data_IF_164854817359
#
_entry.id   IF_164854817359
#
_cell.length_a   1.000
_cell.length_b   1.000
_cell.length_c   1.000
_cell.angle_alpha   90.00
_cell.angle_beta   90.00
_cell.angle_gamma   90.00
#
_symmetry.space_group_name_H-M   'P 1'
#
loop_
_entity.id
_entity.type
_entity.pdbx_description
1 polymer ?
#
# COMPACT_ATOMS: atom_id res chain seq x y z
N UNK A 1 10.39 4.78 -21.60
CA UNK A 1 10.64 4.08 -19.99
C UNK A 1 10.30 2.43 -20.01
N UNK A 2 11.00 1.43 -19.27
CA UNK A 2 10.41 0.26 -19.36
C UNK A 2 9.12 0.31 -17.94
N UNK A 3 8.36 -0.23 -18.74
CA UNK A 3 7.07 -0.85 -17.55
C UNK A 3 7.55 -0.71 -15.85
N UNK A 4 8.42 -1.89 -16.34
CA UNK A 4 8.67 -2.40 -14.43
C UNK A 4 9.38 -1.49 -13.82
N UNK A 5 10.35 -0.50 -14.38
CA UNK A 5 11.07 0.36 -13.89
C UNK A 5 9.78 1.36 -13.17
N UNK A 6 8.80 1.70 -13.91
CA UNK A 6 7.75 2.57 -13.16
C UNK A 6 7.04 1.64 -11.96
N UNK A 7 7.04 0.50 -12.09
CA UNK A 7 6.13 -0.60 -11.06
C UNK A 7 7.02 -0.34 -9.63
N UNK A 8 8.65 -0.74 -10.19
CA UNK A 8 9.04 -0.57 -9.17
C UNK A 8 8.93 1.00 -8.29
N UNK A 9 8.74 2.21 -9.05
CA UNK A 9 9.04 3.49 -8.41
C UNK A 9 7.42 3.84 -7.82
N UNK A 10 6.68 3.86 -8.23
CA UNK A 10 5.29 3.25 -7.52
C UNK A 10 5.06 2.73 -6.41
N UNK A 11 5.92 1.40 -6.55
CA UNK A 11 5.95 0.72 -5.09
C UNK A 11 6.91 1.11 -3.70
N UNK A 12 7.91 2.25 -4.21
CA UNK A 12 8.33 3.00 -3.50
C UNK A 12 7.75 4.63 -3.31
N UNK A 13 6.62 4.22 -3.52
CA UNK A 13 5.88 6.05 -3.93
C UNK A 13 6.76 6.98 -4.15
N UNK A 14 7.30 6.53 -5.29
CA UNK A 14 8.15 7.54 -5.99
C UNK A 14 7.69 8.46 -6.92
N UNK A 15 6.78 7.96 -7.44
CA UNK A 15 5.76 8.11 -8.33
C UNK A 15 4.54 8.45 -7.89
N UNK A 16 3.18 8.74 -8.54
CA UNK A 16 2.14 9.11 -8.33
C UNK A 16 1.31 8.07 -9.23
N UNK A 17 0.09 7.55 -8.51
CA UNK A 17 -0.57 6.49 -9.60
C UNK A 17 -1.16 7.35 -10.85
N UNK A 18 -1.26 8.22 -10.57
CA UNK A 18 -1.64 9.32 -11.78
C UNK A 18 -0.73 9.22 -12.83
N UNK A 19 0.75 9.36 -12.72
CA UNK A 19 1.87 8.87 -13.51
C UNK A 19 2.34 7.37 -14.04
N UNK A 20 1.88 6.90 -12.84
CA UNK A 20 1.79 4.91 -13.01
C UNK A 20 1.04 4.48 -14.36
N UNK A 21 -0.49 5.50 -14.08
CA UNK A 21 -2.09 4.75 -15.18
C UNK A 21 -1.38 5.42 -16.59
N UNK A 22 -0.79 6.89 -16.87
CA UNK A 22 0.07 6.98 -17.75
C UNK A 22 0.79 6.19 -18.82
N UNK A 23 1.47 5.39 -18.36
CA UNK A 23 2.28 4.21 -18.68
C UNK A 23 1.17 2.69 -18.79
N UNK A 24 1.07 2.27 -17.87
CA UNK A 24 0.33 0.96 -17.80
C UNK A 24 -1.54 1.29 -17.65
N UNK A 25 -1.87 -0.26 -18.14
CA UNK A 25 -3.32 0.10 -17.94
C UNK A 25 -3.53 -0.57 -15.85
N UNK A 26 -3.79 0.16 -15.44
CA UNK A 26 -3.52 -0.09 -13.75
C UNK A 26 -4.80 -1.47 -13.68
N UNK A 27 -5.95 -2.06 -14.50
CA UNK A 27 -6.39 -2.22 -14.52
C UNK A 27 -6.06 -3.60 -14.99
N UNK A 28 -5.14 -3.76 -16.19
CA UNK A 28 -4.94 -4.76 -16.71
C UNK A 28 -3.79 -5.87 -15.96
N UNK A 29 -3.99 -7.10 -16.43
CA UNK A 29 -3.09 -8.11 -15.63
C UNK A 29 -1.78 -7.77 -15.76
N UNK A 30 -0.44 -8.02 -15.00
CA UNK A 30 0.75 -8.02 -15.42
C UNK A 30 1.14 -9.07 -16.71
N UNK A 31 1.69 -9.16 -17.54
CA UNK A 31 2.24 -9.72 -18.42
C UNK A 31 3.22 -10.99 -17.57
N UNK A 32 2.91 -12.44 -18.01
CA UNK A 32 3.05 -13.53 -17.65
C UNK A 32 4.87 -13.46 -17.43
N UNK A 33 5.45 -12.74 -18.01
CA UNK A 33 7.09 -12.59 -17.67
C UNK A 33 7.32 -11.22 -16.52
N UNK A 34 6.52 -10.41 -16.18
CA UNK A 34 6.56 -9.89 -15.05
C UNK A 34 5.52 -9.91 -13.83
N UNK A 35 5.05 -10.82 -14.16
CA UNK A 35 4.05 -11.41 -12.63
C UNK A 35 4.69 -11.71 -11.79
N UNK A 36 4.33 -10.96 -10.80
CA UNK A 36 5.16 -11.21 -9.04
C UNK A 36 6.53 -11.06 -9.40
N UNK A 37 6.40 -10.04 -10.50
CA UNK A 37 8.43 -10.00 -10.54
C UNK A 37 8.74 -8.56 -9.71
N UNK A 38 8.01 -8.04 -8.64
CA UNK A 38 8.65 -7.22 -7.98
C UNK A 38 8.25 -7.33 -6.37
N UNK A 39 9.41 -7.38 -5.96
CA UNK A 39 9.29 -8.10 -4.23
C UNK A 39 8.87 -6.77 -3.42
N UNK A 40 7.97 -6.75 -2.49
CA UNK A 40 7.53 -5.67 -1.40
C UNK A 40 7.84 -6.50 0.05
N UNK A 41 9.12 -5.53 0.68
CA UNK A 41 9.70 -6.46 2.06
C UNK A 41 9.50 -5.07 2.92
N UNK A 42 9.53 -5.32 4.21
CA UNK A 42 9.50 -4.38 5.34
C UNK A 42 9.87 -3.39 5.12
N UNK A 43 11.07 -3.15 4.90
CA UNK A 43 11.89 -2.11 4.11
C UNK A 43 11.12 -0.67 3.18
N UNK A 44 10.25 -1.24 2.19
CA UNK A 44 9.30 -0.82 1.40
C UNK A 44 8.45 -0.27 2.17
N UNK A 45 7.54 -1.18 2.44
CA UNK A 45 6.33 -0.66 3.40
C UNK A 45 6.63 0.14 4.61
N UNK A 46 7.82 0.09 5.20
CA UNK A 46 8.12 0.77 6.08
C UNK A 46 8.96 2.62 5.70
N UNK A 47 9.51 2.53 4.15
CA UNK A 47 9.78 3.26 3.36
C UNK A 47 8.35 4.52 3.19
N UNK A 48 7.18 3.95 2.71
CA UNK A 48 5.90 4.48 2.56
C UNK A 48 5.56 5.12 3.96
N UNK A 49 5.46 4.35 4.93
CA UNK A 49 4.85 5.41 6.35
C UNK A 49 5.97 6.00 6.52
N UNK A 50 7.09 6.27 6.62
CA UNK A 50 8.13 7.28 7.00
C UNK A 50 7.54 8.92 6.20
N UNK A 51 7.64 8.14 4.46
CA UNK A 51 7.07 9.17 3.83
C UNK A 51 5.90 9.80 4.32
N UNK A 52 4.84 9.06 4.51
CA UNK A 52 3.57 9.98 4.98
C UNK A 52 3.72 10.74 6.21
N UNK A 53 4.71 10.12 7.51
CA UNK A 53 4.94 10.93 8.36
C UNK A 53 5.71 12.48 8.19
N UNK A 54 6.41 11.82 7.10
CA UNK A 54 6.98 13.57 6.29
C UNK A 54 6.24 14.19 5.73
N UNK A 55 4.38 14.12 5.60
CA UNK A 55 3.88 14.54 5.14
C UNK A 55 4.04 14.99 2.92
N UNK A 56 4.88 13.79 2.96
CA UNK A 56 5.57 13.70 1.61
C UNK A 56 4.60 13.41 0.62
N UNK A 57 3.75 12.17 1.14
CA UNK A 57 2.16 11.65 0.59
C UNK A 57 1.14 11.78 1.35
N UNK A 58 0.13 11.67 0.75
CA UNK A 58 -0.88 11.84 1.61
C UNK A 58 -1.38 10.27 2.03
N UNK A 59 -2.24 10.25 3.00
CA UNK A 59 -2.95 9.18 3.51
C UNK A 59 -3.79 8.12 1.69
N UNK A 60 -4.67 9.26 0.65
CA UNK A 60 -4.98 8.81 -0.51
C UNK A 60 -3.84 7.66 -0.67
N UNK A 61 -2.84 8.52 -0.59
CA UNK A 61 -2.05 7.58 -1.76
C UNK A 61 -1.34 6.50 -1.14
N UNK A 62 -1.06 6.07 0.01
CA UNK A 62 -1.08 5.15 0.54
C UNK A 62 -2.28 4.25 0.80
N UNK A 63 -3.51 4.63 0.59
CA UNK A 63 -4.47 3.54 0.59
C UNK A 63 -4.32 3.13 -1.48
N UNK A 64 -4.36 4.21 -1.99
CA UNK A 64 -4.34 3.67 -3.31
C UNK A 64 -3.12 2.79 -3.67
N UNK A 65 -1.80 3.04 -3.10
CA UNK A 65 -0.97 2.19 -2.98
C UNK A 65 -0.53 0.64 -2.56
N UNK A 66 -1.33 0.39 -1.61
CA UNK A 66 -1.93 -0.56 -0.70
C UNK A 66 -3.04 -1.30 -1.20
N UNK A 67 -4.14 -0.60 -2.17
CA UNK A 67 -4.90 -1.56 -2.90
C UNK A 67 -4.57 -1.75 -4.02
N UNK A 68 -3.61 -0.99 -4.77
CA UNK A 68 -2.71 -1.63 -6.64
C UNK A 68 -1.86 -2.92 -5.71
N UNK A 69 -0.90 -2.88 -4.92
CA UNK A 69 0.01 -3.87 -4.44
C UNK A 69 -1.02 -5.23 -3.82
N UNK A 70 -1.86 -5.20 -3.15
CA UNK A 70 -2.91 -5.96 -3.08
C UNK A 70 -3.58 -7.23 -4.43
N UNK A 71 -3.97 -6.62 -4.96
CA UNK A 71 -4.60 -6.23 -6.39
C UNK A 71 -3.90 -6.47 -7.24
N UNK A 72 -3.10 -6.39 -7.66
CA UNK A 72 -2.06 -6.54 -9.03
C UNK A 72 -1.46 -7.93 -9.40
N UNK A 73 -1.36 -8.27 -10.38
CA UNK A 73 -0.12 -9.74 -10.37
C UNK A 73 1.19 -9.09 -10.35
N UNK A 74 1.43 -7.41 -10.46
CA UNK A 74 2.77 -7.55 -10.19
C UNK A 74 3.60 -7.55 -9.58
N UNK A 75 3.07 -7.27 -7.73
CA UNK A 75 3.60 -7.42 -6.48
C UNK A 75 3.60 -9.11 -5.90
N UNK A 76 4.73 -9.26 -5.47
CA UNK A 76 4.79 -10.75 -4.65
C UNK A 76 5.57 -9.70 -2.82
N UNK A 77 5.48 -10.56 -1.84
CA UNK A 77 6.18 -10.15 -0.67
C UNK A 77 7.29 -10.96 -0.39
N UNK A 78 8.00 -10.46 0.22
CA UNK A 78 8.86 -11.68 1.14
C UNK A 78 8.27 -12.20 1.71
N UNK A 79 9.23 -13.49 1.77
CA UNK A 79 8.49 -14.76 2.23
C UNK A 79 8.45 -14.58 3.73
N UNK A 80 10.11 -13.80 4.58
CA UNK A 80 10.29 -14.01 5.76
C UNK A 80 9.44 -13.08 6.59
N UNK A 81 8.96 -11.86 5.52
CA UNK A 81 7.95 -11.24 6.62
C UNK A 81 6.22 -11.12 5.64
N UNK A 82 5.53 -12.25 5.06
CA UNK A 82 4.70 -12.12 4.34
C UNK A 82 3.38 -12.29 5.23
N UNK A 83 3.34 -12.39 5.96
CA UNK A 83 2.10 -12.16 7.14
C UNK A 83 1.93 -10.86 7.72
N UNK A 84 3.64 -10.60 7.97
CA UNK A 84 3.61 -8.73 8.75
C UNK A 84 3.01 -7.71 7.62
N UNK A 85 3.54 -7.98 6.81
CA UNK A 85 3.42 -7.42 5.31
C UNK A 85 2.28 -6.95 5.30
N UNK A 86 1.47 -8.61 4.73
CA UNK A 86 0.45 -8.31 4.57
C UNK A 86 -0.86 -7.79 5.06
N UNK A 87 -0.48 -7.80 6.81
CA UNK A 87 -1.55 -7.49 7.56
C UNK A 87 -1.71 -5.96 7.17
N UNK A 88 0.03 -5.16 7.85
CA UNK A 88 0.16 -3.51 7.13
C UNK A 88 -0.44 -3.62 6.49
N UNK A 89 -0.30 -3.69 4.92
CA UNK A 89 -0.84 -3.22 3.90
C UNK A 89 -2.66 -3.44 3.65
N UNK A 90 -3.33 -4.59 4.23
CA UNK A 90 -4.34 -4.77 4.18
C UNK A 90 -5.13 -3.26 5.27
N UNK A 91 -4.43 -3.48 6.06
CA UNK A 91 -5.01 -2.15 7.42
C UNK A 91 -4.82 -0.73 6.48
N UNK A 92 -3.60 -0.70 5.43
CA UNK A 92 -3.79 0.06 4.90
C UNK A 92 -4.57 1.11 3.60
N UNK A 93 -5.22 -0.45 3.10
CA UNK A 93 -6.33 -0.54 2.07
C UNK A 93 -7.38 0.14 3.07
N UNK A 94 -7.39 -0.20 3.95
CA UNK A 94 -9.21 -0.09 4.47
C UNK A 94 -9.81 1.35 4.50
N UNK A 95 -9.07 2.43 4.35
CA UNK A 95 -10.05 3.46 4.19
C UNK A 95 -10.60 3.70 3.00
N UNK A 96 -9.76 3.05 2.15
CA UNK A 96 -10.57 3.10 0.35
C UNK A 96 -11.80 2.08 -0.19
N UNK A 97 -12.38 1.02 0.90
CA UNK A 97 -13.10 0.09 0.95
C UNK A 97 -14.23 0.67 1.31
N UNK A 98 -14.09 1.81 2.55
CA UNK A 98 -15.17 2.40 2.66
C UNK A 98 -16.18 3.54 2.21
N UNK A 99 -15.48 4.35 1.48
CA UNK A 99 -15.57 5.13 0.91
C UNK A 99 -16.93 4.74 -0.64
N UNK A 100 -16.67 3.32 -0.93
CA UNK A 100 -17.84 3.09 -1.48
C UNK A 100 -19.24 2.56 -0.80
N UNK A 101 -19.02 2.34 0.07
CA UNK A 101 -19.76 1.91 1.57
C UNK A 101 -21.09 2.84 1.92
N UNK A 102 -20.28 4.12 2.22
CA UNK A 102 -20.86 5.41 2.93
C UNK A 102 -21.88 5.91 2.61
N UNK A 103 -22.84 5.16 1.62
CA UNK A 103 -24.30 6.04 1.65
C UNK A 103 -25.36 5.22 2.64
N UNK A 104 -24.51 5.26 3.70
CA UNK A 104 -26.05 4.87 5.06
C UNK A 104 -25.41 4.40 6.27
N UNK A 105 -25.23 5.21 6.97
CA UNK A 105 -24.84 6.09 8.79
C UNK A 105 -23.66 4.94 9.22
N UNK A 106 -22.98 5.55 9.43
CA UNK A 106 -21.33 5.04 9.88
C UNK A 106 -20.96 5.43 11.44
N UNK A 107 -21.80 5.96 12.02
CA UNK A 107 -21.02 7.22 13.32
C UNK A 107 -20.27 6.56 14.03
N UNK A 108 -20.58 5.28 14.43
CA UNK A 108 -19.50 4.42 15.44
C UNK A 108 -18.66 3.78 14.72
N UNK A 109 -18.42 3.38 13.23
CA UNK A 109 -17.26 2.38 12.86
C UNK A 109 -16.38 3.57 12.45
N UNK A 110 -16.54 4.63 12.22
CA UNK A 110 -15.78 6.31 11.77
C UNK A 110 -14.40 5.57 12.86
N UNK A 111 -15.23 5.85 14.45
CA UNK A 111 -14.00 5.75 15.44
C UNK A 111 -13.25 4.68 15.46
N UNK A 112 -13.63 3.76 15.02
CA UNK A 112 -13.26 2.42 15.22
C UNK A 112 -11.67 2.05 13.93
N UNK A 113 -12.16 2.30 12.88
CA UNK A 113 -10.79 2.18 11.77
C UNK A 113 -10.79 3.53 11.13
N UNK A 114 -10.58 4.28 12.48
CA UNK A 114 -10.18 5.92 11.93
C UNK A 114 -8.87 6.16 11.18
N UNK A 115 -9.02 6.95 10.11
CA UNK A 115 -7.18 7.72 9.78
C UNK A 115 -6.18 7.65 9.93
N UNK A 116 -5.66 6.84 9.28
CA UNK A 116 -3.89 6.42 9.41
C UNK A 116 -3.14 7.73 10.45
N UNK A 117 -3.01 7.34 11.97
CA UNK A 117 -2.55 8.52 12.59
C UNK A 117 -1.39 8.34 12.47
N UNK A 118 -0.24 9.20 13.38
CA UNK A 118 1.30 9.23 13.27
C UNK A 118 1.65 8.15 13.72
N UNK A 119 0.81 7.40 15.04
CA UNK A 119 0.73 6.71 16.29
C UNK A 119 0.43 5.61 15.41
N UNK A 120 -0.52 5.60 14.73
CA UNK A 120 -1.01 4.31 13.66
C UNK A 120 0.36 3.84 12.98
N UNK A 121 0.59 4.79 12.09
CA UNK A 121 2.33 4.47 11.59
C UNK A 121 3.02 4.26 11.94
N UNK A 122 3.64 4.47 13.58
CA UNK A 122 4.63 4.72 14.59
C UNK A 122 4.22 3.03 14.60
N UNK A 123 3.40 2.24 15.05
CA UNK A 123 2.84 0.83 15.44
C UNK A 123 3.01 0.13 14.01
N UNK A 124 2.82 0.37 12.79
CA UNK A 124 3.25 -0.64 11.74
C UNK A 124 4.67 -0.56 11.38
N UNK A 125 5.33 0.38 11.50
CA UNK A 125 6.63 0.62 10.95
C UNK A 125 7.35 -0.66 12.43
N UNK A 126 7.05 -0.54 13.78
CA UNK A 126 7.32 -0.90 14.75
C UNK A 126 6.77 -2.44 14.46
N UNK A 127 6.11 -2.66 14.07
CA UNK A 127 5.19 -4.33 13.28
C UNK A 127 6.82 -4.89 12.33
N UNK A 128 6.46 -4.02 11.11
CA UNK A 128 7.98 -4.04 10.28
C UNK A 128 9.35 -4.68 10.45
N UNK A 129 9.70 -3.54 11.37
CA UNK A 129 11.02 -3.85 12.39
C UNK A 129 11.19 -4.87 12.60
N UNK A 130 10.39 -5.47 12.87
CA UNK A 130 10.37 -6.85 14.28
C UNK A 130 9.88 -8.15 13.67
N UNK A 131 9.68 -8.13 12.84
CA UNK A 131 8.44 -9.14 12.11
C UNK A 131 7.81 -9.52 13.02
N UNK A 132 6.93 -8.62 13.64
CA UNK A 132 5.85 -8.69 14.38
C UNK A 132 4.71 -8.94 14.05
N UNK A 133 3.10 -9.75 14.19
CA UNK A 133 1.91 -9.49 14.08
C UNK A 133 1.34 -8.37 14.43
N UNK A 134 0.29 -7.31 14.23
CA UNK A 134 -0.35 -5.89 14.22
C UNK A 134 -1.73 -6.59 14.79
#
# INVERSE_FOLDING_TARGET
MDSLHMIKQYRDLSISMEELSNVIDVNSFAPPEYSYSIIICNEHATSVLEKYKQNEVTELDIARWAKFIMLSEWYDYCEESYETIASVVANLEAPLLWGNYADGDCGELNEFMGKLSPEKADSYINALKNNTEI
#
